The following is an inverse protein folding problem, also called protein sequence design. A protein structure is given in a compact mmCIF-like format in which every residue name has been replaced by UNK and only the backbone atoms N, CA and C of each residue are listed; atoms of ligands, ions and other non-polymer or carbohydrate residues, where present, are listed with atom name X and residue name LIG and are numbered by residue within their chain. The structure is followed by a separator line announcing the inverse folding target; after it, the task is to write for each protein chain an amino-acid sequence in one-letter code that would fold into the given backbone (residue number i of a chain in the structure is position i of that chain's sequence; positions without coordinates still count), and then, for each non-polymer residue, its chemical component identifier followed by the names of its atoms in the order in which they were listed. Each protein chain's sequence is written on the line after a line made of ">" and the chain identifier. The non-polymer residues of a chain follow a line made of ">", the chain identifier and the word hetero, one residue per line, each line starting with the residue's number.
data_IF_440683812393
#
_entry.id   IF_440683812393
#
_cell.length_a   1.000
_cell.length_b   1.000
_cell.length_c   1.000
_cell.angle_alpha   90.00
_cell.angle_beta   90.00
_cell.angle_gamma   90.00
#
_symmetry.space_group_name_H-M   'P 1'
#
loop_
_entity.id
_entity.type
_entity.pdbx_description
1 polymer ?
#
# COMPACT_ATOMS: atom_id res chain seq x y z
N UNK A 1 -16.67 15.72 -45.78
CA UNK A 1 -15.97 14.36 -45.39
C UNK A 1 -16.85 13.01 -45.08
N UNK A 2 -16.34 12.17 -46.34
CA UNK A 2 -17.24 11.06 -46.24
C UNK A 2 -17.62 10.32 -45.34
N UNK A 3 -18.94 9.63 -45.27
CA UNK A 3 -19.43 8.76 -43.86
C UNK A 3 -18.60 8.15 -43.73
N UNK A 4 -18.07 7.54 -44.31
CA UNK A 4 -16.82 6.11 -44.38
C UNK A 4 -15.49 7.06 -43.42
N UNK A 5 -14.98 7.99 -43.66
CA UNK A 5 -14.10 8.60 -43.05
C UNK A 5 -14.53 8.72 -41.63
N UNK A 6 -15.38 9.33 -41.71
CA UNK A 6 -15.85 9.80 -40.12
C UNK A 6 -15.98 8.94 -39.38
N UNK A 7 -16.60 7.16 -40.16
CA UNK A 7 -16.31 6.58 -39.10
C UNK A 7 -15.73 5.32 -38.87
N UNK A 8 -14.05 5.26 -39.62
CA UNK A 8 -13.66 4.93 -39.43
C UNK A 8 -12.59 5.47 -38.17
N UNK A 9 -12.70 6.79 -38.39
CA UNK A 9 -11.56 8.24 -37.26
C UNK A 9 -12.28 7.96 -35.75
N UNK A 10 -13.80 7.74 -35.78
CA UNK A 10 -14.47 7.23 -34.83
C UNK A 10 -13.88 5.77 -34.34
N UNK A 11 -14.11 4.85 -34.67
CA UNK A 11 -13.30 3.77 -34.45
C UNK A 11 -12.06 3.85 -34.07
N UNK A 12 -11.13 4.76 -34.75
CA UNK A 12 -9.60 4.77 -34.44
C UNK A 12 -9.92 5.38 -32.66
N UNK A 13 -10.42 6.09 -32.47
CA UNK A 13 -10.77 7.09 -31.24
C UNK A 13 -11.13 5.83 -29.85
N UNK A 14 -12.29 5.01 -30.38
CA UNK A 14 -12.36 4.24 -29.25
C UNK A 14 -11.48 2.84 -29.18
N UNK A 15 -10.94 2.54 -29.98
CA UNK A 15 -9.54 1.80 -30.25
C UNK A 15 -8.70 2.50 -29.06
N UNK A 16 -8.19 3.75 -29.56
CA UNK A 16 -7.03 4.50 -28.60
C UNK A 16 -7.45 4.72 -27.25
N UNK A 17 -8.69 4.54 -27.06
CA UNK A 17 -9.44 4.65 -25.73
C UNK A 17 -9.31 3.75 -25.10
N UNK A 18 -9.77 2.21 -25.46
CA UNK A 18 -9.48 1.30 -25.13
C UNK A 18 -7.81 0.43 -24.81
N UNK A 19 -6.99 1.09 -25.43
CA UNK A 19 -5.18 0.69 -25.26
C UNK A 19 -5.39 1.79 -24.31
N UNK A 20 -5.53 2.90 -24.67
CA UNK A 20 -4.68 3.92 -23.19
C UNK A 20 -5.31 3.57 -22.13
N UNK A 21 -7.15 2.77 -21.72
CA UNK A 21 -7.47 1.96 -20.40
C UNK A 21 -6.99 0.35 -20.09
N UNK A 22 -6.66 -0.11 -21.51
CA UNK A 22 -6.24 -1.45 -21.03
C UNK A 22 -4.56 -1.06 -21.03
N UNK A 23 -3.82 -0.01 -20.50
CA UNK A 23 -2.73 0.03 -20.34
C UNK A 23 -2.23 -0.92 -18.69
N UNK A 24 -1.22 -1.72 -18.38
CA UNK A 24 -1.02 -2.68 -17.39
C UNK A 24 -0.30 -1.13 -16.58
N UNK A 25 -0.85 -1.28 -15.37
CA UNK A 25 -0.34 -0.17 -14.77
C UNK A 25 0.87 -0.69 -14.21
N UNK A 26 1.99 -0.20 -14.23
CA UNK A 26 3.53 -0.41 -13.72
C UNK A 26 3.45 -0.67 -12.30
N UNK A 27 3.47 -1.93 -11.91
CA UNK A 27 3.17 -1.92 -10.61
C UNK A 27 4.45 -2.58 -9.50
N UNK A 28 5.32 -0.96 -9.79
CA UNK A 28 6.43 -1.51 -8.72
C UNK A 28 5.96 -2.52 -7.74
N UNK A 29 6.74 -3.18 -7.48
CA UNK A 29 6.33 -3.63 -5.74
C UNK A 29 7.55 -3.81 -5.37
N UNK A 30 7.18 -2.67 -4.22
CA UNK A 30 8.29 -2.05 -3.17
C UNK A 30 9.74 -3.52 -2.69
N UNK A 31 10.13 -3.41 -2.50
CA UNK A 31 11.12 -4.57 -2.00
C UNK A 31 10.92 -4.03 -0.56
N UNK A 32 10.50 -3.18 0.39
CA UNK A 32 9.87 -3.69 1.53
C UNK A 32 8.33 -3.29 1.78
N UNK A 33 7.67 -4.19 2.04
CA UNK A 33 6.14 -3.88 2.38
C UNK A 33 5.91 -4.88 3.86
N UNK A 34 4.68 -3.99 4.48
CA UNK A 34 3.95 -4.73 5.17
C UNK A 34 2.78 -5.13 4.75
N UNK A 35 1.97 -6.05 5.64
CA UNK A 35 0.43 -6.52 5.52
C UNK A 35 0.53 -7.15 6.65
N UNK A 36 -0.71 -6.79 7.12
CA UNK A 36 -2.09 -7.63 8.02
C UNK A 36 -2.36 -9.00 7.66
N UNK A 37 -2.10 -9.85 8.38
CA UNK A 37 -3.12 -11.30 8.02
C UNK A 37 -4.52 -10.79 8.90
N UNK A 38 -5.51 -10.88 7.76
CA UNK A 38 -7.09 -10.74 8.18
C UNK A 38 -7.00 -9.34 8.16
N UNK A 39 -5.86 -8.49 8.22
CA UNK A 39 -6.27 -6.91 8.16
C UNK A 39 -7.53 -6.25 6.85
N UNK A 40 -7.64 -5.51 6.08
CA UNK A 40 -8.02 -5.22 5.26
C UNK A 40 -7.01 -3.35 4.48
N UNK A 41 -6.70 -3.93 3.28
CA UNK A 41 -6.58 -2.36 3.02
C UNK A 41 -6.82 -0.53 2.85
N UNK A 42 -6.43 -0.09 3.32
CA UNK A 42 -7.42 1.24 3.06
C UNK A 42 -6.77 1.88 1.91
N UNK A 43 -7.87 2.15 0.81
CA UNK A 43 -6.85 2.92 0.05
C UNK A 43 -7.05 4.60 -0.23
N UNK A 44 -7.52 5.19 0.72
CA UNK A 44 -7.34 6.92 1.21
C UNK A 44 -5.91 6.86 1.59
N UNK A 45 -5.82 6.60 2.89
CA UNK A 45 -4.36 6.25 3.53
C UNK A 45 -3.25 5.65 2.87
N UNK A 46 -3.43 4.01 2.19
CA UNK A 46 -2.68 3.65 1.26
C UNK A 46 -2.27 2.36 2.33
N UNK A 47 -2.56 2.26 3.72
CA UNK A 47 -2.24 1.45 4.75
C UNK A 47 -2.98 0.33 4.92
N UNK A 48 -2.63 -0.86 5.10
CA UNK A 48 -2.92 -2.19 5.95
C UNK A 48 -3.45 -1.85 7.55
N UNK A 49 -4.65 -1.93 7.71
CA UNK A 49 -5.51 -1.54 9.13
C UNK A 49 -6.11 -2.57 9.63
N UNK A 50 -6.18 -2.66 10.97
CA UNK A 50 -6.31 -4.12 11.59
C UNK A 50 -7.26 -3.36 12.91
N UNK A 51 -8.32 -3.66 13.60
CA UNK A 51 -8.55 -3.45 14.95
C UNK A 51 -8.43 -4.38 15.45
N UNK A 52 -7.98 -6.02 15.02
CA UNK A 52 -7.71 -6.82 16.47
C UNK A 52 -6.50 -6.87 17.00
N UNK A 53 -6.58 -6.85 18.38
CA UNK A 53 -5.55 -6.12 19.26
C UNK A 53 -4.25 -7.61 19.10
N UNK A 54 -4.51 -8.63 18.58
CA UNK A 54 -3.88 -9.74 18.56
C UNK A 54 -4.22 -10.06 16.57
N UNK A 55 -2.79 -9.98 16.20
CA UNK A 55 -2.41 -10.12 14.69
C UNK A 55 -1.27 -10.85 14.42
N UNK A 56 -1.37 -11.28 13.00
CA UNK A 56 0.27 -11.60 12.34
C UNK A 56 0.43 -10.44 11.76
N UNK A 57 1.43 -9.46 11.65
CA UNK A 57 1.71 -9.10 10.67
C UNK A 57 2.91 -9.79 9.82
N UNK A 58 3.13 -9.26 8.77
CA UNK A 58 4.16 -9.89 7.42
C UNK A 58 4.89 -8.75 6.99
N UNK A 59 6.46 -8.52 7.09
CA UNK A 59 7.38 -8.41 6.47
C UNK A 59 7.50 -8.94 5.18
N UNK A 60 7.04 -8.42 4.17
CA UNK A 60 6.91 -8.87 2.74
C UNK A 60 8.90 -8.46 1.89
N UNK A 61 9.30 -9.31 1.99
CA UNK A 61 10.93 -8.76 1.03
C UNK A 61 10.81 -9.05 -0.16
N UNK A 62 11.09 -8.61 -1.14
CA UNK A 62 10.69 -8.73 -2.76
C UNK A 62 12.06 -8.69 -3.20
N UNK A 63 12.55 -9.33 -3.89
CA UNK A 63 13.83 -9.05 -4.57
C UNK A 63 13.77 -7.89 -5.96
N UNK A 64 14.58 -7.07 -6.01
CA UNK A 64 14.93 -6.00 -7.41
C UNK A 64 15.85 -6.82 -8.15
N UNK A 65 16.17 -6.37 -9.15
CA UNK A 65 16.88 -6.55 -10.46
C UNK A 65 18.01 -7.21 -10.03
N UNK A 66 19.02 -6.42 -8.39
CA UNK A 66 19.97 -6.84 -8.48
C UNK A 66 20.37 -7.18 -6.46
N UNK A 67 19.34 -6.92 -6.35
CA UNK A 67 19.18 -6.96 -4.97
C UNK A 67 18.72 -8.44 -4.05
N UNK A 68 19.59 -9.15 -3.68
CA UNK A 68 19.36 -10.33 -3.18
C UNK A 68 19.74 -10.41 -1.63
N UNK A 69 19.40 -9.76 -0.92
CA UNK A 69 20.14 -9.69 0.28
C UNK A 69 19.72 -8.36 1.43
N UNK A 70 18.76 -7.52 2.21
CA UNK A 70 18.86 -6.90 2.99
C UNK A 70 19.57 -7.21 4.16
N UNK A 71 20.47 -5.84 4.97
CA UNK A 71 21.03 -5.37 6.35
C UNK A 71 20.46 -4.80 7.56
N UNK A 72 20.55 -4.62 8.35
CA UNK A 72 20.30 -3.66 9.66
C UNK A 72 18.53 -3.44 9.51
N UNK A 73 18.16 -4.77 9.24
CA UNK A 73 16.46 -4.42 9.02
C UNK A 73 15.91 -4.13 10.14
N UNK A 74 15.03 -3.06 10.30
CA UNK A 74 14.38 -2.39 11.74
C UNK A 74 12.84 -2.56 11.65
N UNK A 75 11.94 -2.73 12.10
CA UNK A 75 10.57 -2.30 12.57
C UNK A 75 10.70 -1.59 12.82
N UNK A 76 9.94 -0.54 12.82
CA UNK A 76 9.53 0.88 13.63
C UNK A 76 8.04 0.57 14.19
N UNK A 77 8.05 0.77 15.07
CA UNK A 77 6.71 0.98 15.85
C UNK A 77 6.40 2.58 16.77
N UNK A 78 5.36 3.34 15.94
CA UNK A 78 5.17 4.34 16.27
C UNK A 78 3.28 4.38 17.18
N UNK A 79 3.22 4.82 17.88
CA UNK A 79 2.86 4.97 19.00
C UNK A 79 1.91 6.32 19.28
N UNK A 80 0.79 6.79 20.17
CA UNK A 80 0.08 7.87 19.77
C UNK A 80 1.25 9.24 20.83
N UNK A 81 1.17 10.38 20.29
CA UNK A 81 1.74 11.11 20.60
C UNK A 81 1.67 11.65 22.12
N UNK A 82 0.82 11.46 22.85
CA UNK A 82 0.66 11.69 24.11
C UNK A 82 1.38 10.97 25.26
N UNK A 83 1.77 11.30 26.31
CA UNK A 83 2.78 10.75 27.27
C UNK A 83 1.98 9.74 28.56
N UNK A 84 0.72 10.10 28.64
CA UNK A 84 -0.64 9.39 28.74
C UNK A 84 -0.86 8.03 28.65
N UNK A 85 -0.52 7.99 26.95
CA UNK A 85 -0.73 7.05 26.02
C UNK A 85 0.56 5.92 26.40
N UNK A 86 1.70 6.31 26.41
CA UNK A 86 2.74 5.39 26.47
C UNK A 86 3.05 5.03 28.14
N UNK A 87 2.03 5.19 29.06
CA UNK A 87 2.17 4.59 30.29
C UNK A 87 1.08 3.40 30.68
N UNK A 88 0.46 3.57 29.66
CA UNK A 88 -0.47 2.67 29.73
C UNK A 88 -0.57 1.53 28.90
N UNK A 89 -0.03 1.80 27.52
CA UNK A 89 0.13 0.95 26.17
C UNK A 89 1.40 -0.05 26.54
N UNK A 90 1.15 -1.19 25.69
CA UNK A 90 2.07 -1.89 25.30
C UNK A 90 2.43 -2.66 24.06
N UNK A 91 3.44 -2.59 23.05
CA UNK A 91 3.35 -3.42 22.36
C UNK A 91 4.58 -4.87 22.28
N UNK A 92 3.61 -6.24 22.07
CA UNK A 92 4.75 -7.31 22.14
C UNK A 92 4.91 -8.21 20.29
N UNK A 93 6.24 -8.47 20.43
CA UNK A 93 6.38 -9.03 19.19
C UNK A 93 6.63 -10.39 19.35
N UNK A 94 6.59 -11.31 18.66
CA UNK A 94 6.61 -12.88 18.30
C UNK A 94 5.80 -13.15 19.62
N UNK A 95 4.48 -12.87 19.60
CA UNK A 95 3.33 -13.64 20.78
C UNK A 95 4.27 -13.46 22.19
N UNK A 96 4.58 -12.09 22.44
CA UNK A 96 5.23 -11.64 23.86
C UNK A 96 7.26 -11.82 23.79
N UNK A 97 7.61 -12.49 23.24
CA UNK A 97 8.83 -12.56 23.39
C UNK A 97 9.92 -11.32 23.62
N UNK A 98 9.61 -10.04 22.52
CA UNK A 98 10.02 -8.89 23.18
C UNK A 98 9.08 -8.15 23.44
N UNK A 99 9.00 -7.60 24.65
CA UNK A 99 7.50 -6.35 24.65
C UNK A 99 8.28 -5.07 25.22
N UNK A 100 8.13 -4.30 24.24
CA UNK A 100 8.08 -2.68 23.94
C UNK A 100 7.36 -2.25 25.49
N UNK A 101 8.10 -1.81 26.30
CA UNK A 101 7.58 -0.79 27.16
C UNK A 101 8.05 0.72 27.11
N UNK A 102 7.36 1.27 28.36
CA UNK A 102 7.30 2.68 27.95
C UNK A 102 9.01 3.54 27.85
N UNK A 103 9.87 2.84 28.38
CA UNK A 103 11.12 3.36 28.40
C UNK A 103 12.27 3.11 27.22
N UNK A 104 11.31 2.38 25.97
CA UNK A 104 11.97 1.94 24.75
C UNK A 104 11.49 2.73 24.20
N UNK A 105 10.60 3.72 24.15
CA UNK A 105 10.18 4.88 22.83
C UNK A 105 10.91 5.75 23.30
N UNK A 106 11.16 6.71 21.96
CA UNK A 106 12.10 8.02 22.12
C UNK A 106 10.94 8.65 21.49
N UNK A 107 10.69 9.94 21.37
CA UNK A 107 10.16 11.22 20.62
C UNK A 107 10.51 11.51 20.05
N UNK A 108 10.50 11.80 18.50
CA UNK A 108 11.01 12.25 17.03
C UNK A 108 10.42 11.28 16.43
N UNK A 109 11.05 11.38 14.84
CA UNK A 109 11.50 10.64 14.12
C UNK A 109 12.68 9.76 13.72
N UNK A 110 12.62 8.65 13.55
CA UNK A 110 13.50 7.33 13.15
C UNK A 110 14.57 8.23 12.31
N UNK A 111 15.70 8.05 12.19
CA UNK A 111 17.08 8.42 12.03
C UNK A 111 17.63 7.23 11.23
N UNK A 112 17.35 7.22 9.89
CA UNK A 112 18.33 6.24 9.35
C UNK A 112 20.03 6.43 9.24
N UNK A 113 20.55 6.03 9.92
CA UNK A 113 21.87 6.12 10.08
C UNK A 113 22.78 4.95 10.74
N UNK A 114 23.05 4.04 9.53
CA UNK A 114 24.62 3.49 10.25
C UNK A 114 25.69 4.21 9.61
N UNK A 115 25.74 5.93 10.27
CA UNK A 115 27.32 6.42 10.21
C UNK A 115 27.93 7.29 8.81
N UNK A 116 27.04 7.55 7.77
CA UNK A 116 27.54 8.53 6.59
C UNK A 116 26.92 9.44 5.91
N UNK A 117 26.07 9.88 6.10
CA UNK A 117 25.25 11.06 5.50
C UNK A 117 24.37 11.87 6.48
N UNK A 118 24.75 12.95 7.36
CA UNK A 118 23.87 14.21 7.63
C UNK A 118 22.95 14.91 6.69
N UNK A 119 21.98 14.45 7.90
CA UNK A 119 20.31 15.27 7.72
C UNK A 119 19.23 14.47 7.22
N UNK A 120 19.42 12.66 6.56
CA UNK A 120 18.43 12.16 6.43
C UNK A 120 17.33 11.88 6.87
N UNK A 121 16.82 12.61 7.65
CA UNK A 121 15.71 12.39 8.25
C UNK A 121 14.70 11.88 7.57
N UNK A 122 13.89 10.55 8.21
CA UNK A 122 12.65 9.85 7.37
C UNK A 122 12.16 10.96 6.26
N UNK A 123 11.78 10.33 5.41
CA UNK A 123 10.83 10.92 4.31
C UNK A 123 9.57 11.53 5.67
N UNK A 124 9.25 12.95 5.41
CA UNK A 124 8.23 12.76 6.71
C UNK A 124 7.01 12.51 6.02
N UNK A 125 6.47 11.64 6.69
CA UNK A 125 5.35 11.08 6.51
C UNK A 125 4.43 11.50 8.01
N UNK A 126 3.00 11.28 8.16
CA UNK A 126 2.00 12.60 8.13
C UNK A 126 2.27 12.18 9.84
N UNK A 127 2.15 11.26 10.10
CA UNK A 127 2.56 10.37 11.44
C UNK A 127 3.88 11.03 12.61
N UNK A 128 4.85 11.35 11.83
CA UNK A 128 6.29 11.81 13.39
C UNK A 128 6.17 13.46 12.66
N UNK A 129 6.58 14.32 13.58
CA UNK A 129 6.97 13.18 14.64
C UNK A 129 6.09 12.70 16.10
N UNK A 130 6.17 11.43 16.56
CA UNK A 130 5.14 10.85 17.37
C UNK A 130 6.57 9.78 18.29
N UNK A 131 5.86 9.19 19.58
CA UNK A 131 6.69 8.42 20.27
C UNK A 131 7.06 6.68 19.13
N UNK A 132 8.34 6.29 18.99
CA UNK A 132 8.44 5.45 18.62
C UNK A 132 9.53 4.88 18.97
N UNK A 133 9.32 3.37 19.14
CA UNK A 133 10.34 1.95 19.02
C UNK A 133 11.00 1.59 18.01
N UNK A 134 12.31 1.18 17.95
CA UNK A 134 12.57 0.65 17.14
C UNK A 134 13.28 -1.28 17.57
N UNK A 135 12.90 -2.08 16.74
CA UNK A 135 12.63 -3.66 17.23
C UNK A 135 13.96 -4.32 15.75
N UNK A 136 15.26 -4.33 16.02
CA UNK A 136 15.72 -4.90 14.95
C UNK A 136 16.05 -6.27 14.94
N UNK A 137 15.63 -6.85 13.59
CA UNK A 137 15.01 -7.67 13.21
C UNK A 137 16.76 -8.57 12.53
N UNK A 138 16.77 -9.89 13.07
CA UNK A 138 18.04 -10.40 13.01
C UNK A 138 19.50 -9.95 13.02
N UNK A 139 18.98 -8.76 14.60
CA UNK A 139 20.41 -8.61 15.05
C UNK A 139 21.18 -7.90 14.28
N UNK A 140 21.34 -7.72 13.35
CA UNK A 140 21.63 -6.94 12.41
C UNK A 140 22.48 -7.66 10.87
N UNK A 141 22.22 -8.92 11.12
CA UNK A 141 22.17 -10.15 10.16
C UNK A 141 21.92 -9.68 8.82
N UNK A 142 22.29 -10.80 8.07
CA UNK A 142 21.74 -10.32 6.70
C UNK A 142 20.60 -11.60 6.58
N UNK A 143 19.36 -10.92 5.68
CA UNK A 143 18.23 -11.50 5.27
C UNK A 143 18.05 -11.57 3.74
N UNK A 144 17.97 -12.95 3.59
CA UNK A 144 17.76 -13.26 1.70
C UNK A 144 16.26 -12.68 1.40
N UNK A 145 16.55 -12.49 0.07
CA UNK A 145 15.56 -11.89 -0.76
C UNK A 145 15.05 -13.15 -1.82
N UNK A 146 13.87 -13.35 -2.37
CA UNK A 146 12.78 -13.00 -1.60
C UNK A 146 12.08 -13.32 -0.02
N UNK A 147 11.97 -13.08 0.99
CA UNK A 147 11.29 -13.66 1.86
C UNK A 147 10.26 -12.63 2.89
N UNK A 148 9.47 -13.81 3.03
CA UNK A 148 8.17 -12.99 4.31
C UNK A 148 8.50 -13.44 5.72
N UNK A 149 9.07 -12.63 6.36
CA UNK A 149 9.21 -12.33 8.07
C UNK A 149 7.46 -12.38 8.34
N UNK A 150 7.32 -13.23 9.47
CA UNK A 150 6.07 -13.06 10.53
C UNK A 150 6.25 -12.75 11.54
N UNK A 151 5.22 -11.88 12.36
CA UNK A 151 5.49 -11.22 13.69
C UNK A 151 4.38 -11.60 14.42
N UNK A 152 4.19 -12.62 15.04
CA UNK A 152 2.66 -12.31 15.63
C UNK A 152 2.19 -10.75 16.71
N UNK A 153 2.06 -10.30 16.59
CA UNK A 153 1.94 -8.78 17.46
C UNK A 153 0.86 -9.08 18.37
N UNK A 154 0.65 -8.50 19.99
CA UNK A 154 0.00 -7.97 20.93
C UNK A 154 0.09 -6.30 21.15
N UNK A 155 -1.22 -5.75 21.13
CA UNK A 155 -1.28 -4.23 21.25
C UNK A 155 -2.18 -4.70 22.19
N UNK A 156 -1.55 -3.47 23.41
CA UNK A 156 -2.69 -3.42 24.44
C UNK A 156 -2.88 -1.89 24.95
N UNK A 157 -3.49 -0.60 25.13
CA UNK A 157 -3.20 0.57 25.67
C UNK A 157 -3.44 1.25 25.10
N UNK A 158 -2.94 1.34 23.52
CA UNK A 158 -2.72 2.12 22.62
C UNK A 158 -4.11 2.39 21.96
N UNK A 159 -4.61 3.45 21.68
CA UNK A 159 -5.74 3.70 20.24
C UNK A 159 -5.50 3.65 18.91
N UNK A 160 -4.05 3.65 18.69
CA UNK A 160 -3.47 3.05 17.32
C UNK A 160 -2.14 2.78 17.53
N UNK A 161 -1.83 2.15 16.80
CA UNK A 161 -0.32 1.58 16.16
C UNK A 161 0.19 1.49 15.19
N UNK A 162 1.26 2.10 14.36
CA UNK A 162 1.71 2.48 13.06
C UNK A 162 2.85 1.83 13.20
N UNK A 163 3.06 0.68 11.83
CA UNK A 163 4.37 -0.13 11.94
C UNK A 163 4.78 0.30 10.59
N UNK A 164 6.26 0.63 10.27
CA UNK A 164 7.15 0.83 9.38
C UNK A 164 8.25 -0.20 9.90
N UNK A 165 8.56 0.06 8.29
CA UNK A 165 10.27 -1.01 8.18
C UNK A 165 10.55 -0.22 7.21
N UNK A 166 12.33 -0.83 7.55
CA UNK A 166 13.48 -0.28 6.73
C UNK A 166 13.90 -1.11 6.59
N UNK A 167 15.28 -1.26 5.36
CA UNK A 167 16.60 -1.77 5.60
C UNK A 167 17.28 -1.22 4.34
N UNK A 168 18.93 -1.84 4.42
CA UNK A 168 20.13 -1.47 3.95
C UNK A 168 19.89 -2.62 2.94
N UNK A 169 20.24 -2.15 1.72
CA UNK A 169 20.88 -3.13 0.37
C UNK A 169 22.14 -3.31 0.56
N UNK A 170 22.91 -4.28 0.96
CA UNK A 170 24.70 -4.51 0.40
C UNK A 170 24.52 -4.49 -1.12
N UNK A 171 25.17 -2.79 -1.46
CA UNK A 171 24.93 -2.40 -3.07
C UNK A 171 26.65 -3.01 -3.81
N UNK A 172 27.59 -4.07 -2.49
CA UNK A 172 28.63 -4.54 -3.07
C UNK A 172 29.02 -5.65 -3.73
N UNK A 173 28.69 -5.21 -4.92
CA UNK A 173 29.24 -5.74 -6.39
C UNK A 173 29.60 -7.54 -6.65
N UNK A 174 28.68 -8.11 -5.72
CA UNK A 174 29.34 -9.58 -5.57
C UNK A 174 30.86 -9.27 -5.00
N UNK A 175 31.49 -8.98 -4.12
CA UNK A 175 32.87 -8.61 -4.08
C UNK A 175 32.74 -7.72 -2.51
N UNK A 176 33.38 -8.43 -1.06
CA UNK A 176 33.82 -7.71 -0.09
C UNK A 176 34.68 -6.85 -0.39
N UNK A 177 34.61 -5.60 -0.51
CA UNK A 177 35.78 -4.04 -0.08
C UNK A 177 35.15 -3.06 0.59
N UNK A 178 35.51 -3.22 2.08
CA UNK A 178 35.22 -2.23 3.00
C UNK A 178 35.07 -1.14 2.36
N UNK A 179 34.58 -0.08 1.94
CA UNK A 179 34.72 1.16 1.58
C UNK A 179 34.16 1.49 0.40
N UNK A 180 32.71 2.11 1.36
CA UNK A 180 31.85 2.68 0.66
C UNK A 180 30.51 2.01 0.29
N UNK A 181 29.64 1.08 1.26
CA UNK A 181 28.54 0.82 1.03
C UNK A 181 27.75 1.96 0.91
N UNK A 182 27.84 2.39 -0.59
CA UNK A 182 26.63 3.50 -0.59
C UNK A 182 25.15 3.14 -0.19
N UNK A 183 24.49 2.92 0.97
CA UNK A 183 23.08 2.55 1.24
C UNK A 183 22.30 3.39 0.95
N UNK A 184 21.25 2.86 -0.54
CA UNK A 184 20.16 3.00 -0.48
C UNK A 184 19.09 2.34 0.59
N UNK A 185 18.62 3.39 1.10
CA UNK A 185 17.73 2.90 2.14
C UNK A 185 16.68 3.04 1.75
N UNK A 186 15.98 1.77 1.49
CA UNK A 186 14.67 1.14 0.92
C UNK A 186 13.63 0.75 2.11
N UNK A 187 12.58 2.20 1.81
CA UNK A 187 11.53 2.47 2.62
C UNK A 187 10.53 1.49 1.98
N UNK A 188 9.21 1.79 2.98
CA UNK A 188 8.09 0.98 2.70
C UNK A 188 7.86 2.09 2.46
N UNK A 189 7.29 2.13 1.46
CA UNK A 189 6.58 3.13 0.86
C UNK A 189 5.08 3.31 1.69
N UNK A 190 4.81 4.73 1.46
CA UNK A 190 4.01 4.83 2.35
C UNK A 190 2.57 4.24 2.15
N UNK A 191 2.39 3.23 0.86
CA UNK A 191 0.97 2.55 0.23
C UNK A 191 1.52 1.46 0.80
N UNK A 192 2.26 0.95 2.04
CA UNK A 192 2.86 -0.09 2.22
C UNK A 192 2.97 -0.56 3.40
N UNK A 193 2.60 0.52 4.54
CA UNK A 193 2.59 0.55 6.01
C UNK A 193 1.57 -0.12 6.40
N UNK A 194 1.45 -0.59 7.67
CA UNK A 194 0.57 -1.14 8.66
C UNK A 194 0.23 -0.64 9.77
N UNK A 195 -1.16 -0.28 9.79
CA UNK A 195 -1.70 -0.04 11.27
C UNK A 195 -3.01 -0.58 12.18
N UNK A 196 -2.52 -0.89 13.68
CA UNK A 196 -3.47 -1.18 14.17
C UNK A 196 -4.17 0.17 14.86
N UNK A 197 -5.65 -0.01 14.46
CA UNK A 197 -7.14 1.49 15.43
C UNK A 197 -7.34 0.12 16.16
N UNK A 198 -7.64 0.76 17.34
CA UNK A 198 -8.73 0.27 18.75
C UNK A 198 -10.09 -0.24 18.24
N UNK A 199 -10.34 1.38 17.51
CA UNK A 199 -11.72 1.25 16.85
C UNK A 199 -11.81 0.64 15.30
N UNK A 200 -12.83 -0.34 15.36
CA UNK A 200 -13.05 0.12 13.73
C UNK A 200 -13.31 1.19 12.82
N UNK A 201 -12.11 1.15 12.29
CA UNK A 201 -12.66 2.61 11.08
C UNK A 201 -14.47 1.70 10.06
N UNK A 202 -15.00 2.83 10.18
CA UNK A 202 -15.94 2.17 8.96
C UNK A 202 -15.11 1.92 7.94
N UNK A 203 -14.75 0.84 7.45
CA UNK A 203 -14.91 0.52 6.02
C UNK A 203 -15.38 1.15 4.96
N UNK A 204 -14.78 1.76 4.20
CA UNK A 204 -15.29 2.28 2.76
C UNK A 204 -15.94 1.64 1.87
N UNK A 205 -16.84 1.81 1.76
CA UNK A 205 -17.65 1.40 0.35
C UNK A 205 -16.84 0.81 -0.55
N UNK A 206 -16.77 -0.17 -0.90
CA UNK A 206 -15.54 -0.66 -2.11
C UNK A 206 -16.12 0.35 -3.92
N UNK A 207 -15.03 1.11 -4.03
CA UNK A 207 -15.22 1.70 -5.41
C UNK A 207 -15.85 1.28 -6.32
N UNK A 208 -15.79 -0.42 -6.26
CA UNK A 208 -16.47 -1.16 -7.32
C UNK A 208 -18.00 -1.40 -7.11
N UNK A 209 -18.52 -0.78 -6.43
CA UNK A 209 -19.76 -0.68 -6.11
C UNK A 209 -20.34 0.97 -6.79
N UNK A 210 -19.65 1.69 -6.64
CA UNK A 210 -19.77 2.87 -7.98
C UNK A 210 -19.61 2.66 -8.87
N UNK A 211 -18.98 1.67 -9.16
CA UNK A 211 -18.35 1.46 -10.55
C UNK A 211 -19.24 0.44 -11.47
N UNK A 212 -19.51 -0.53 -10.65
CA UNK A 212 -20.95 -1.24 -10.67
C UNK A 212 -22.24 -0.54 -11.35
N UNK A 213 -22.31 0.36 -10.33
CA UNK A 213 -23.44 1.46 -10.35
C UNK A 213 -23.54 2.26 -11.43
N UNK A 214 -22.46 2.36 -12.17
CA UNK A 214 -22.44 3.59 -13.42
C UNK A 214 -22.23 2.52 -14.38
N UNK A 215 -22.16 1.36 -14.38
CA UNK A 215 -21.80 -0.02 -15.60
C UNK A 215 -23.51 -0.30 -15.79
N UNK A 216 -24.12 -0.16 -14.52
CA UNK A 216 -25.36 -0.90 -14.39
C UNK A 216 -26.24 0.32 -15.46
N UNK A 217 -26.04 1.67 -15.24
CA UNK A 217 -26.53 2.83 -15.76
C UNK A 217 -26.34 2.92 -16.97
N UNK A 218 -25.25 2.58 -17.86
CA UNK A 218 -24.14 2.86 -19.01
C UNK A 218 -25.53 1.73 -19.83
N UNK A 219 -25.98 0.71 -19.08
CA UNK A 219 -26.02 -0.10 -19.90
C UNK A 219 -27.62 -0.29 -20.06
N UNK A 220 -28.32 0.84 -19.11
CA UNK A 220 -30.16 1.09 -19.00
C UNK A 220 -29.66 2.08 -20.46
N UNK A 221 -28.75 3.10 -20.52
CA UNK A 221 -28.98 4.47 -21.42
C UNK A 221 -28.78 3.65 -22.91
N UNK A 222 -27.69 2.59 -22.74
CA UNK A 222 -27.90 1.96 -24.11
C UNK A 222 -28.62 1.40 -24.41
N UNK A 223 -29.37 0.66 -23.50
CA UNK A 223 -30.47 -0.99 -24.08
C UNK A 223 -32.07 1.00 -24.54
N UNK A 224 -32.32 1.63 -23.40
CA UNK A 224 -33.25 2.42 -23.95
C UNK A 224 -33.36 3.39 -25.18
N UNK A 225 -31.73 3.62 -25.70
CA UNK A 225 -31.64 4.23 -27.16
C UNK A 225 -31.49 3.23 -28.11
N UNK A 226 -31.03 1.44 -28.11
CA UNK A 226 -31.17 0.98 -29.04
C UNK A 226 -32.99 0.44 -29.09
N UNK A 227 -34.20 0.31 -28.43
CA UNK A 227 -34.73 0.16 -28.35
C UNK A 227 -36.08 1.37 -28.76
N UNK A 228 -35.20 3.02 -28.89
CA UNK A 228 -36.24 3.78 -29.46
C UNK A 228 -35.69 4.04 -31.33
N UNK A 229 -34.59 3.03 -31.57
CA UNK A 229 -33.97 3.24 -33.06
C UNK A 229 -35.20 2.03 -33.18
N UNK A 230 -35.36 0.90 -32.39
CA UNK A 230 -36.09 -0.03 -33.17
C UNK A 230 -37.33 0.54 -33.44
N UNK A 231 -37.79 0.91 -32.69
CA UNK A 231 -39.22 1.47 -32.33
C UNK A 231 -39.93 2.38 -33.72
N UNK A 232 -38.34 3.47 -33.83
CA UNK A 232 -38.53 4.63 -34.97
C UNK A 232 -38.54 3.27 -36.18
N UNK A 233 -37.64 2.63 -36.41
CA UNK A 233 -38.11 1.59 -38.13
C UNK A 233 -39.04 1.24 -37.70
N UNK A 234 -39.98 0.40 -36.93
CA UNK A 234 -41.10 -0.09 -37.05
C UNK A 234 -42.06 0.79 -37.37
N UNK A 235 -42.02 2.35 -37.04
CA UNK A 235 -43.24 2.82 -37.09
C UNK A 235 -42.77 3.44 -38.86
N UNK A 236 -41.92 3.66 -39.51
CA UNK A 236 -41.62 3.78 -40.74
C UNK A 236 -41.52 2.51 -41.62
N UNK A 237 -42.14 1.10 -41.23
CA UNK A 237 -42.23 0.19 -41.97
C UNK A 237 -43.86 0.31 -41.89
N UNK A 238 -44.56 1.06 -41.21
CA UNK A 238 -45.77 0.72 -41.07
C UNK A 238 -46.74 1.93 -42.33
N UNK A 239 -45.74 3.28 -41.75
CA UNK A 239 -46.18 4.23 -42.81
C UNK A 239 -46.29 3.23 -43.98
N UNK A 240 -45.30 2.86 -44.43
CA UNK A 240 -44.87 2.65 -46.24
C UNK A 240 -45.83 1.64 -46.39
N UNK A 241 -46.74 0.53 -45.80
CA UNK A 241 -47.74 0.13 -45.80
C UNK A 241 -48.96 0.39 -46.01
N UNK A 242 -49.16 1.87 -45.44
CA UNK A 242 -50.21 2.50 -45.66
C UNK A 242 -50.72 3.17 -47.19
N UNK A 243 -49.93 2.88 -47.93
CA UNK A 243 -49.49 4.52 -49.39
C UNK A 243 -49.74 2.94 -50.49
#
# INVERSE_FOLDING_TARGET
>A
MNKVYKNVFNYLILAIIVYLLAGSVASATPTVSLEIEGGYYDNVTETWVTSSSEFTLKLILTAGPNENALYGLNLVIAVPGSESSMNNGTVSVDGGATTISSSAYSWGTPLFDEADVGTSQYPSHDIFPTWFALEEINNGGLVSLPQTLTFDIVVAGFDWVHFDAYGFYDVATGKKTSTTIKTHSDFVPPSHDAEYVAEAMAVPEPSTLYLMALGILALIIYRKETFKKKLQAVKALVSIRKK
#
